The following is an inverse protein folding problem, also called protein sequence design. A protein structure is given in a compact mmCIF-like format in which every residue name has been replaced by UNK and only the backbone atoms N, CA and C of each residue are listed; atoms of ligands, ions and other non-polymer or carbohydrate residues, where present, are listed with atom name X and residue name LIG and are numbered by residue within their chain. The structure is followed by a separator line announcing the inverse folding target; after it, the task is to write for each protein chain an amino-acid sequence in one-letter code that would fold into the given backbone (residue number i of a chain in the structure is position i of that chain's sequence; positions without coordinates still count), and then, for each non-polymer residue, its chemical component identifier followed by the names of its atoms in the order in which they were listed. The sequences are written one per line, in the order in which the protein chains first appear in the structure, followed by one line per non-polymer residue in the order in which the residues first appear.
data_IF_209634931932
#
_entry.id   IF_209634931932
#
_cell.length_a   1.000
_cell.length_b   1.000
_cell.length_c   1.000
_cell.angle_alpha   90.00
_cell.angle_beta   90.00
_cell.angle_gamma   90.00
#
_symmetry.space_group_name_H-M   'P 1'
#
loop_
_entity.id
_entity.type
_entity.pdbx_description
1 polymer ?
#
# COMPACT_ATOMS: atom_id res chain seq x y z
N UNK A 1 50.98 19.56 -17.95
CA UNK A 1 50.38 18.13 -17.86
C UNK A 1 49.50 17.82 -16.99
N UNK A 2 48.40 19.16 -16.79
CA UNK A 2 47.07 18.93 -15.67
C UNK A 2 45.83 18.72 -16.43
N UNK A 3 46.24 18.57 -18.12
CA UNK A 3 45.32 19.35 -19.07
C UNK A 3 44.35 18.08 -19.42
N UNK A 4 45.34 16.71 -19.34
CA UNK A 4 44.73 15.29 -20.27
C UNK A 4 43.76 14.73 -19.04
N UNK A 5 44.53 14.85 -17.90
CA UNK A 5 43.17 13.87 -16.94
C UNK A 5 41.75 14.52 -16.72
N UNK A 6 41.44 15.62 -17.19
CA UNK A 6 39.80 15.90 -16.89
C UNK A 6 39.29 15.75 -18.30
N UNK A 7 40.44 15.52 -19.46
CA UNK A 7 39.34 14.69 -20.61
C UNK A 7 38.93 12.90 -20.37
N UNK A 8 40.09 12.30 -20.00
CA UNK A 8 39.97 10.68 -19.54
C UNK A 8 38.51 10.71 -18.77
N UNK A 9 38.63 11.55 -17.55
CA UNK A 9 37.43 11.23 -16.53
C UNK A 9 35.84 11.73 -17.53
N UNK A 10 35.82 12.16 -18.04
CA UNK A 10 34.22 12.46 -18.93
C UNK A 10 33.94 11.66 -19.91
N UNK A 11 35.01 11.22 -20.66
CA UNK A 11 34.95 9.57 -21.14
C UNK A 11 34.80 8.37 -20.69
N UNK A 12 34.89 8.04 -19.51
CA UNK A 12 34.91 7.10 -19.00
C UNK A 12 32.92 7.39 -18.12
N UNK A 13 32.81 8.28 -17.83
CA UNK A 13 31.23 8.83 -17.62
C UNK A 13 30.61 8.74 -18.56
N UNK A 14 30.70 9.19 -19.74
CA UNK A 14 29.96 8.62 -21.09
C UNK A 14 29.51 7.13 -21.35
N UNK A 15 30.66 6.77 -21.49
CA UNK A 15 30.87 5.50 -21.61
C UNK A 15 30.03 4.50 -20.67
N UNK A 16 29.80 4.79 -19.43
CA UNK A 16 29.43 4.40 -18.31
C UNK A 16 27.69 4.95 -18.91
N UNK A 17 27.01 6.19 -19.17
CA UNK A 17 25.86 6.21 -19.80
C UNK A 17 24.98 5.35 -20.89
N UNK A 18 26.57 5.10 -22.03
CA UNK A 18 25.95 4.40 -22.99
C UNK A 18 25.88 2.98 -22.98
N UNK A 19 26.12 2.36 -21.68
CA UNK A 19 25.96 0.85 -21.60
C UNK A 19 24.41 0.51 -21.10
N UNK A 20 23.82 1.50 -20.69
CA UNK A 20 22.34 0.92 -20.45
C UNK A 20 21.29 1.01 -21.48
N UNK A 21 21.93 1.30 -23.10
CA UNK A 21 21.01 1.24 -24.38
C UNK A 21 21.07 0.28 -25.04
N UNK A 22 21.78 -1.16 -24.76
CA UNK A 22 21.89 -2.05 -25.35
C UNK A 22 21.62 -3.16 -24.31
N UNK A 23 20.57 -3.71 -24.21
CA UNK A 23 20.16 -5.37 -23.35
C UNK A 23 18.96 -5.79 -24.30
N UNK A 24 19.21 -6.33 -25.44
CA UNK A 24 17.79 -7.00 -25.76
C UNK A 24 17.03 -6.80 -26.79
N UNK A 25 17.46 -6.53 -27.80
CA UNK A 25 16.96 -6.67 -29.24
C UNK A 25 16.95 -7.80 -29.64
N UNK A 26 16.25 -8.82 -28.62
CA UNK A 26 15.65 -10.09 -29.60
C UNK A 26 14.70 -10.96 -28.33
N UNK A 27 13.68 -10.62 -28.26
CA UNK A 27 12.48 -11.45 -28.21
C UNK A 27 11.39 -11.06 -29.30
N UNK A 28 10.46 -12.01 -30.13
CA UNK A 28 9.90 -11.93 -30.87
C UNK A 28 8.71 -10.95 -30.40
N UNK A 29 8.07 -10.68 -30.82
CA UNK A 29 6.40 -10.47 -30.75
C UNK A 29 5.97 -10.22 -29.73
N UNK A 30 6.30 -9.51 -28.58
CA UNK A 30 6.29 -8.72 -27.20
C UNK A 30 5.62 -7.70 -27.63
N UNK A 31 4.29 -7.21 -27.51
CA UNK A 31 3.50 -6.12 -27.85
C UNK A 31 4.22 -5.07 -26.54
N UNK A 32 4.63 -3.72 -26.85
CA UNK A 32 4.50 -2.94 -25.69
C UNK A 32 3.72 -2.24 -24.56
N UNK A 33 3.66 -2.80 -23.79
CA UNK A 33 2.96 -2.32 -22.72
C UNK A 33 2.33 -0.81 -23.10
N UNK A 34 1.29 -0.83 -22.62
CA UNK A 34 0.11 0.50 -23.28
C UNK A 34 1.13 1.51 -22.45
N UNK A 35 1.76 1.50 -21.14
CA UNK A 35 1.92 3.02 -20.33
C UNK A 35 3.26 2.00 -19.65
N UNK A 36 4.44 2.24 -19.91
CA UNK A 36 5.82 1.96 -19.37
C UNK A 36 6.07 2.39 -18.12
N UNK A 37 5.21 3.56 -17.73
CA UNK A 37 5.18 4.77 -16.43
C UNK A 37 4.12 3.68 -15.15
N UNK A 38 2.96 3.31 -15.57
CA UNK A 38 2.20 2.36 -14.82
C UNK A 38 2.93 1.47 -14.66
N UNK A 39 3.53 0.56 -15.61
CA UNK A 39 4.32 -0.79 -15.31
C UNK A 39 5.28 -0.56 -14.27
N UNK A 40 6.07 0.78 -14.18
CA UNK A 40 6.97 0.83 -13.62
C UNK A 40 6.42 0.91 -11.97
N UNK A 41 5.69 2.17 -11.61
CA UNK A 41 4.65 2.53 -10.20
C UNK A 41 4.23 1.20 -9.93
N UNK A 42 3.40 0.39 -10.65
CA UNK A 42 2.97 -1.40 -10.29
C UNK A 42 4.19 -2.24 -10.27
N UNK A 43 5.42 -2.29 -10.51
CA UNK A 43 6.46 -2.84 -10.17
C UNK A 43 7.30 -2.58 -8.41
N UNK A 44 7.13 -0.82 -8.65
CA UNK A 44 7.64 -0.73 -7.60
C UNK A 44 6.78 -1.27 -6.40
N UNK A 45 5.40 -0.91 -6.25
CA UNK A 45 4.56 -1.28 -5.47
C UNK A 45 4.25 -2.83 -4.91
N UNK A 46 4.80 -3.67 -6.35
CA UNK A 46 4.50 -5.01 -6.10
C UNK A 46 5.97 -5.42 -5.41
N UNK A 47 7.20 -4.56 -5.53
CA UNK A 47 8.55 -5.02 -4.85
C UNK A 47 8.05 -4.49 -2.90
N UNK A 48 7.85 -3.48 -2.68
CA UNK A 48 7.73 -2.96 -1.88
C UNK A 48 6.29 -3.77 -0.86
N UNK A 49 5.54 -3.91 -1.26
CA UNK A 49 4.50 -4.87 -0.65
C UNK A 49 4.77 -6.52 -0.76
N UNK A 50 4.83 -7.19 -1.88
CA UNK A 50 5.40 -8.22 -1.97
C UNK A 50 6.29 -8.71 -2.76
N UNK A 51 7.39 -7.90 -2.62
CA UNK A 51 8.89 -8.35 -3.14
C UNK A 51 9.07 -10.03 -2.73
N UNK A 52 9.37 -9.89 -1.83
CA UNK A 52 10.07 -11.54 -0.93
C UNK A 52 8.76 -12.49 -1.12
N UNK A 53 7.53 -12.69 -1.92
CA UNK A 53 6.49 -13.12 -1.19
C UNK A 53 6.85 -14.15 -2.56
N UNK A 54 5.71 -15.30 -2.63
CA UNK A 54 4.96 -16.06 -4.04
C UNK A 54 4.63 -15.13 -5.01
N UNK A 55 4.55 -15.81 -6.10
CA UNK A 55 4.08 -14.79 -7.42
C UNK A 55 2.54 -14.77 -7.02
N UNK A 56 2.05 -15.61 -6.53
CA UNK A 56 0.45 -15.44 -6.18
C UNK A 56 0.00 -14.14 -5.49
N UNK A 57 1.00 -14.00 -4.46
CA UNK A 57 0.81 -12.94 -3.46
C UNK A 57 1.30 -11.61 -4.33
N UNK A 58 2.18 -11.68 -5.47
CA UNK A 58 1.69 -10.08 -6.27
C UNK A 58 1.37 -9.99 -6.88
N UNK A 59 0.37 -11.23 -7.99
CA UNK A 59 -0.47 -11.01 -8.64
C UNK A 59 -1.68 -10.34 -7.77
N UNK A 60 -1.96 -10.68 -6.50
CA UNK A 60 -2.75 -10.28 -5.73
C UNK A 60 -2.94 -9.13 -5.18
N UNK A 61 -1.85 -8.49 -4.63
CA UNK A 61 -1.38 -7.20 -4.29
C UNK A 61 -1.57 -6.27 -5.43
N UNK A 62 -0.87 -6.51 -6.97
CA UNK A 62 -0.89 -5.85 -7.97
C UNK A 62 -2.66 -5.59 -8.29
N UNK A 63 -3.26 -7.06 -8.46
CA UNK A 63 -4.66 -6.92 -8.38
C UNK A 63 -5.37 -5.62 -7.68
N UNK A 64 -5.64 -6.02 -6.55
CA UNK A 64 -6.38 -4.84 -5.88
C UNK A 64 -6.17 -3.64 -6.25
N UNK A 65 -4.06 -2.88 -6.76
CA UNK A 65 -3.98 -1.31 -6.92
C UNK A 65 -4.58 -1.59 -7.98
N UNK A 66 -4.66 -2.09 -8.91
CA UNK A 66 -5.30 -2.16 -10.33
C UNK A 66 -6.65 -1.72 -10.41
N UNK A 67 -7.14 -2.60 -9.94
CA UNK A 67 -8.58 -2.40 -9.13
C UNK A 67 -9.29 -1.89 -9.10
N UNK A 68 -8.56 -1.42 -7.79
CA UNK A 68 -8.71 0.14 -7.07
C UNK A 68 -8.14 0.89 -7.96
N UNK A 69 -7.28 1.18 -8.34
CA UNK A 69 -7.06 2.70 -9.37
C UNK A 69 -8.34 2.85 -10.29
N UNK A 70 -8.49 1.78 -11.00
CA UNK A 70 -10.13 1.81 -12.05
C UNK A 70 -11.19 2.51 -11.19
N UNK A 71 -11.66 1.76 -10.02
CA UNK A 71 -12.66 1.94 -9.42
C UNK A 71 -12.75 3.59 -9.21
N UNK A 72 -11.65 4.24 -8.65
CA UNK A 72 -11.55 5.51 -8.38
C UNK A 72 -11.04 6.67 -9.91
N UNK A 73 -11.23 5.80 -10.88
CA UNK A 73 -10.97 6.49 -11.96
C UNK A 73 -9.56 7.47 -11.96
N UNK A 74 -8.66 6.97 -11.78
CA UNK A 74 -7.14 7.21 -11.61
C UNK A 74 -5.85 6.38 -11.89
N UNK A 75 -5.27 6.71 -12.03
CA UNK A 75 -3.78 6.38 -12.98
C UNK A 75 -2.92 5.63 -11.45
N UNK A 76 -2.68 4.07 -12.07
CA UNK A 76 -1.94 3.17 -11.32
C UNK A 76 -0.96 3.87 -10.43
N UNK A 77 -0.11 5.00 -10.60
CA UNK A 77 0.94 5.79 -10.45
C UNK A 77 0.44 6.80 -9.31
N UNK A 78 -0.91 7.57 -9.52
CA UNK A 78 -1.62 8.19 -8.63
C UNK A 78 -2.13 7.72 -7.58
N UNK A 79 -2.75 6.59 -7.50
CA UNK A 79 -2.64 5.31 -6.32
C UNK A 79 -1.57 4.71 -6.36
N UNK A 80 -0.62 4.62 -6.54
CA UNK A 80 0.76 4.03 -5.81
C UNK A 80 1.04 5.03 -4.45
N UNK A 81 1.15 6.72 -5.31
CA UNK A 81 1.67 7.84 -4.17
C UNK A 81 0.99 8.28 -3.26
N UNK A 82 -0.71 7.74 -3.39
CA UNK A 82 -1.72 8.08 -2.47
C UNK A 82 -1.47 7.76 -1.11
N UNK A 83 -0.23 7.30 -0.84
CA UNK A 83 -0.34 6.88 0.37
C UNK A 83 -0.44 5.72 1.18
N UNK A 84 -1.34 4.97 0.77
CA UNK A 84 -1.70 3.71 1.05
C UNK A 84 -0.80 2.55 1.72
N UNK A 85 -0.09 2.66 0.85
CA UNK A 85 0.58 1.32 0.49
C UNK A 85 2.01 1.40 1.85
N UNK A 86 2.56 0.96 2.39
CA UNK A 86 3.20 0.64 3.22
C UNK A 86 4.57 1.52 3.16
N UNK A 87 5.17 0.81 1.69
CA UNK A 87 6.29 1.41 0.91
C UNK A 87 6.24 2.91 1.04
N UNK A 88 4.84 3.55 0.58
CA UNK A 88 4.95 4.91 0.50
C UNK A 88 5.25 5.55 1.62
N UNK A 89 5.07 4.87 2.96
CA UNK A 89 5.14 5.63 3.87
C UNK A 89 6.36 5.59 4.46
N UNK A 90 7.24 4.77 4.11
CA UNK A 90 9.32 4.53 4.92
C UNK A 90 9.94 5.09 3.63
N UNK A 91 10.60 6.35 3.95
CA UNK A 91 11.25 6.80 3.26
C UNK A 91 12.74 5.74 2.36
N UNK A 92 13.11 5.55 3.16
CA UNK A 92 13.91 4.03 3.61
C UNK A 92 13.67 2.94 2.39
N UNK A 93 12.61 2.35 2.99
CA UNK A 93 11.84 1.01 1.70
C UNK A 93 11.58 2.10 0.64
N UNK A 94 11.30 3.33 0.24
CA UNK A 94 10.89 3.72 -0.94
C UNK A 94 12.10 4.00 -1.58
N UNK A 95 13.25 4.15 -1.04
CA UNK A 95 14.99 4.12 -1.69
C UNK A 95 15.46 2.82 -2.09
N UNK A 96 14.87 2.11 -0.89
CA UNK A 96 15.39 0.34 -1.59
C UNK A 96 14.29 -0.16 -2.81
N UNK A 97 13.19 0.17 -2.86
CA UNK A 97 12.39 -0.07 -3.85
C UNK A 97 13.04 0.82 -5.26
N UNK A 98 12.96 1.88 -5.08
CA UNK A 98 13.65 3.06 -6.78
C UNK A 98 15.42 2.03 -6.66
N UNK A 99 15.84 1.93 -5.73
CA UNK A 99 17.26 1.70 -6.31
C UNK A 99 17.17 -0.49 -6.55
N UNK A 100 16.28 -1.26 -6.40
CA UNK A 100 16.19 -2.51 -6.68
C UNK A 100 15.95 -2.66 -7.86
N UNK A 101 17.09 -3.99 -8.56
CA UNK A 101 17.75 -4.28 -9.94
C UNK A 101 18.02 -5.25 -9.48
N UNK A 102 18.01 -6.08 -10.97
CA UNK A 102 18.06 -7.53 -11.29
C UNK A 102 16.42 -8.44 -11.31
N UNK A 103 17.16 -9.77 -10.65
CA UNK A 103 15.97 -10.64 -10.93
C UNK A 103 14.76 -10.39 -10.10
N UNK A 104 14.44 -10.20 -8.96
CA UNK A 104 13.48 -9.60 -8.25
C UNK A 104 12.42 -8.53 -9.00
N UNK A 105 13.47 -7.58 -9.78
CA UNK A 105 12.81 -6.22 -10.60
C UNK A 105 12.26 -7.19 -11.85
N UNK A 106 13.09 -7.86 -12.18
CA UNK A 106 12.19 -8.84 -13.99
C UNK A 106 11.39 -9.51 -13.30
N UNK A 107 11.27 -10.21 -12.27
CA UNK A 107 10.04 -11.40 -11.94
C UNK A 107 8.47 -9.87 -11.42
N UNK A 108 8.66 -9.29 -10.70
CA UNK A 108 8.03 -7.97 -10.34
C UNK A 108 7.13 -7.74 -11.63
N UNK A 109 7.78 -6.80 -12.34
CA UNK A 109 7.76 -6.36 -13.74
C UNK A 109 7.07 -6.97 -14.99
N UNK A 110 7.17 -8.27 -14.66
CA UNK A 110 6.17 -9.67 -15.28
C UNK A 110 5.00 -9.45 -15.04
N UNK A 111 4.97 -9.60 -13.89
CA UNK A 111 3.57 -9.35 -13.00
C UNK A 111 2.69 -8.39 -12.94
N UNK A 112 3.62 -7.37 -13.15
CA UNK A 112 3.19 -5.86 -13.54
C UNK A 112 2.06 -5.62 -14.83
N UNK A 113 3.03 -6.36 -15.70
CA UNK A 113 2.99 -6.04 -17.22
C UNK A 113 1.33 -6.90 -17.60
N UNK A 114 1.72 -8.22 -16.91
CA UNK A 114 0.32 -9.04 -17.19
C UNK A 114 -1.05 -8.17 -16.09
N UNK A 115 -1.07 -7.67 -15.18
CA UNK A 115 -2.23 -6.93 -14.19
C UNK A 115 -2.10 -5.56 -15.23
N UNK A 116 -1.51 -5.35 -15.92
CA UNK A 116 -1.65 -3.65 -16.96
C UNK A 116 -2.33 -4.28 -18.01
N UNK A 117 -2.48 -5.45 -18.58
CA UNK A 117 -2.96 -5.85 -20.02
C UNK A 117 -4.27 -6.43 -20.09
N UNK A 118 -4.22 -7.39 -18.57
CA UNK A 118 -5.26 -7.98 -18.16
C UNK A 118 -5.55 -8.28 -16.71
N UNK A 119 -6.46 -7.59 -15.95
CA UNK A 119 -6.31 -7.94 -14.54
C UNK A 119 -7.30 -8.47 -13.71
N UNK A 120 -6.92 -10.00 -14.24
CA UNK A 120 -7.35 -11.40 -13.90
C UNK A 120 -6.64 -11.38 -11.72
N UNK A 121 -7.51 -11.93 -11.15
CA UNK A 121 -7.24 -12.06 -9.91
C UNK A 121 -6.71 -13.55 -9.61
N UNK A 122 -5.50 -13.86 -9.28
CA UNK A 122 -4.95 -15.15 -8.83
C UNK A 122 -6.08 -16.20 -7.95
N UNK A 123 -6.70 -15.66 -7.64
CA UNK A 123 -7.89 -16.41 -6.69
C UNK A 123 -9.44 -15.62 -6.79
N UNK A 124 -10.84 -16.64 -7.43
CA UNK A 124 -11.75 -15.88 -7.89
C UNK A 124 -12.25 -14.79 -6.56
N UNK A 125 -12.20 -15.53 -5.28
CA UNK A 125 -12.46 -14.86 -3.78
C UNK A 125 -11.84 -13.45 -3.98
N UNK A 126 -11.10 -12.83 -4.62
CA UNK A 126 -10.87 -11.37 -4.20
C UNK A 126 -11.16 -10.64 -5.88
N UNK A 127 -12.36 -11.25 -6.06
CA UNK A 127 -13.20 -10.44 -7.14
C UNK A 127 -13.70 -9.20 -6.34
N UNK A 128 -13.51 -7.75 -6.34
CA UNK A 128 -14.42 -6.77 -5.63
C UNK A 128 -13.29 -6.50 -4.55
N UNK A 129 -11.61 -7.15 -4.28
CA UNK A 129 -11.40 -6.56 -3.50
C UNK A 129 -10.93 -5.28 -3.61
N UNK A 130 -10.64 -4.26 -2.55
CA UNK A 130 -10.36 -3.47 -2.83
C UNK A 130 -9.12 -2.56 -1.67
N UNK A 131 -8.92 -3.67 -0.52
CA UNK A 131 -7.78 -3.25 0.36
C UNK A 131 -7.58 -4.53 0.92
N UNK A 132 -6.42 -4.72 1.56
CA UNK A 132 -5.52 -5.69 2.17
C UNK A 132 -4.72 -5.27 3.35
N UNK A 133 -4.47 -6.20 4.01
CA UNK A 133 -3.54 -5.68 5.27
C UNK A 133 -2.78 -6.82 5.90
N UNK A 134 -1.88 -6.80 6.24
CA UNK A 134 -0.43 -7.74 6.46
C UNK A 134 -1.29 -8.43 8.06
N UNK A 135 -1.56 -10.02 7.66
CA UNK A 135 -1.90 -10.70 9.33
C UNK A 135 -1.57 -10.08 10.25
N UNK A 136 -0.07 -10.17 10.46
CA UNK A 136 0.56 -9.57 11.54
C UNK A 136 -0.21 -8.44 12.52
N UNK A 137 -0.91 -7.38 11.40
CA UNK A 137 -1.74 -6.50 11.91
C UNK A 137 -2.75 -6.44 11.68
N UNK A 138 -3.74 -7.60 11.29
CA UNK A 138 -4.86 -7.74 11.64
C UNK A 138 -4.94 -8.74 12.73
N UNK A 139 -4.33 -9.07 13.42
CA UNK A 139 -4.28 -10.14 14.38
C UNK A 139 -4.47 -9.05 15.93
N UNK A 140 -3.67 -8.12 15.44
CA UNK A 140 -3.46 -7.27 17.04
C UNK A 140 -4.66 -6.13 17.28
N UNK A 141 -4.76 -6.16 18.64
CA UNK A 141 -6.24 -4.85 19.18
C UNK A 141 -6.02 -3.41 18.78
N UNK A 142 -4.97 -3.12 18.00
CA UNK A 142 -4.71 -1.97 18.12
C UNK A 142 -5.04 -0.81 16.30
N UNK A 143 -5.44 -1.78 15.14
CA UNK A 143 -5.51 -1.35 14.28
C UNK A 143 -7.01 -0.56 13.87
N UNK A 144 -7.08 -0.02 14.65
CA UNK A 144 -8.39 1.22 15.16
C UNK A 144 -9.09 1.70 13.92
N UNK A 145 -8.79 1.88 12.41
CA UNK A 145 -8.99 2.38 11.29
C UNK A 145 -9.66 1.14 10.57
N UNK A 146 -8.90 -0.26 10.54
CA UNK A 146 -9.23 -1.78 9.91
C UNK A 146 -10.78 -2.06 10.93
N UNK A 147 -10.67 -1.78 12.04
CA UNK A 147 -12.07 -2.00 13.22
C UNK A 147 -12.97 -0.58 12.92
N UNK A 148 -12.74 0.50 12.51
CA UNK A 148 -13.70 1.32 12.03
C UNK A 148 -14.45 0.78 10.90
N UNK A 149 -13.89 0.57 9.70
CA UNK A 149 -14.22 -0.23 8.65
C UNK A 149 -14.64 -1.82 9.05
N UNK A 150 -14.71 -2.24 10.44
CA UNK A 150 -15.06 -3.55 10.03
C UNK A 150 -16.70 -3.45 9.91
N UNK A 151 -17.22 -4.60 8.86
CA UNK A 151 -17.19 -5.93 8.78
C UNK A 151 -16.88 -6.54 9.81
N UNK A 152 -17.22 -7.32 10.58
CA UNK A 152 -17.38 -8.50 11.00
C UNK A 152 -16.26 -8.90 10.30
N UNK A 153 -15.17 -9.86 10.50
CA UNK A 153 -13.95 -10.30 9.60
C UNK A 153 -15.18 -11.44 8.59
N UNK A 154 -15.61 -10.52 7.07
CA UNK A 154 -16.42 -10.99 6.35
C UNK A 154 -16.05 -12.58 5.76
N UNK A 155 -16.71 -13.77 6.03
CA UNK A 155 -16.84 -15.26 5.17
C UNK A 155 -16.07 -15.32 4.21
N UNK A 156 -16.31 -13.83 3.57
CA UNK A 156 -15.41 -13.13 1.91
C UNK A 156 -12.99 -13.09 2.45
N UNK A 157 -12.70 -12.86 3.66
CA UNK A 157 -11.80 -12.52 3.54
C UNK A 157 -10.82 -13.69 3.20
N UNK A 158 -9.45 -13.05 1.83
CA UNK A 158 -9.27 -14.13 1.46
C UNK A 158 -7.17 -14.45 2.31
N UNK A 159 -7.03 -15.23 2.74
CA UNK A 159 -5.61 -14.64 2.90
C UNK A 159 -4.14 -14.95 1.69
N UNK A 160 -3.40 -14.29 1.32
CA UNK A 160 -2.56 -15.24 1.07
C UNK A 160 -0.88 -14.56 1.10
N UNK A 161 0.13 -15.03 1.36
CA UNK A 161 0.74 -15.00 1.84
C UNK A 161 1.02 -14.37 3.23
N UNK A 162 2.11 -12.85 3.44
CA UNK A 162 1.65 -12.31 4.82
C UNK A 162 0.10 -11.33 4.55
N UNK A 163 -0.45 -11.63 3.41
CA UNK A 163 -1.51 -10.28 3.49
C UNK A 163 -2.75 -10.82 3.46
N UNK A 164 -3.87 -10.31 4.34
CA UNK A 164 -5.50 -10.65 4.05
C UNK A 164 -6.34 -9.51 3.24
N UNK A 165 -6.56 -10.02 1.91
CA UNK A 165 -7.41 -9.31 1.32
C UNK A 165 -8.47 -9.10 1.51
N UNK A 166 -9.59 -8.05 1.39
CA UNK A 166 -11.25 -7.57 1.48
C UNK A 166 -11.40 -7.00 0.69
N UNK A 167 -13.11 -6.36 0.44
CA UNK A 167 -13.66 -6.35 -0.23
C UNK A 167 -14.30 -5.04 0.71
N UNK A 168 -14.41 -3.54 -0.25
CA UNK A 168 -15.00 -3.18 0.82
C UNK A 168 -16.36 -3.23 1.31
N UNK A 169 -16.64 -2.78 2.43
CA UNK A 169 -18.14 -2.96 3.55
C UNK A 169 -18.84 -1.60 3.40
N UNK A 170 -19.60 -1.41 2.46
CA UNK A 170 -20.69 -0.47 2.94
C UNK A 170 -21.35 -0.08 4.17
N UNK A 171 -20.58 0.52 5.03
CA UNK A 171 -21.03 0.95 6.19
C UNK A 171 -22.86 1.16 6.26
N UNK A 172 -23.58 0.06 7.03
CA UNK A 172 -24.94 0.66 6.77
C UNK A 172 -24.53 1.97 7.33
N UNK A 173 -25.30 3.40 6.54
CA UNK A 173 -25.37 4.66 7.52
C UNK A 173 -25.79 3.63 8.87
N UNK A 174 -25.24 4.50 9.46
CA UNK A 174 -25.17 4.60 10.87
C UNK A 174 -25.75 5.84 10.87
N UNK A 175 -27.79 5.71 10.28
CA UNK A 175 -28.59 6.86 11.04
C UNK A 175 -27.88 7.49 11.93
N UNK A 176 -27.37 8.70 11.77
CA UNK A 176 -27.40 9.19 12.71
C UNK A 176 -29.03 9.40 13.35
N UNK A 177 -29.03 8.77 14.15
CA UNK A 177 -30.70 8.87 15.43
C UNK A 177 -30.11 10.56 15.06
N UNK A 178 -31.00 11.08 14.75
CA UNK A 178 -31.56 12.71 15.55
C UNK A 178 -31.74 12.21 16.69
N UNK A 179 -31.18 12.08 17.90
CA UNK A 179 -31.27 12.19 18.78
C UNK A 179 -31.67 13.24 19.27
N UNK A 180 -32.82 13.96 18.80
CA UNK A 180 -33.31 14.81 19.46
C UNK A 180 -33.32 14.57 20.79
N UNK A 181 -32.86 16.16 21.25
CA UNK A 181 -32.14 16.95 22.46
C UNK A 181 -33.12 16.26 23.36
N UNK A 182 -32.51 15.12 23.97
CA UNK A 182 -33.04 14.73 25.37
C UNK A 182 -32.39 15.47 26.43
N UNK A 183 -33.13 16.49 26.85
CA UNK A 183 -32.84 17.29 28.30
C UNK A 183 -32.37 16.05 29.23
N UNK A 184 -31.36 16.17 28.98
CA UNK A 184 -30.41 15.11 30.36
C UNK A 184 -31.47 15.86 32.05
N UNK A 185 -32.08 15.47 33.28
CA UNK A 185 -32.39 15.79 33.56
C UNK A 185 -31.44 16.21 34.98
N UNK A 186 -30.76 17.40 35.48
CA UNK A 186 -30.18 17.56 36.51
C UNK A 186 -29.70 16.62 37.25
N UNK A 187 -28.00 16.07 36.83
CA UNK A 187 -27.35 15.78 37.81
C UNK A 187 -27.24 16.08 39.17
N UNK A 188 -27.39 15.39 40.18
CA UNK A 188 -27.35 15.72 41.58
C UNK A 188 -26.34 16.32 42.15
N UNK A 189 -25.94 17.26 42.59
CA UNK A 189 -24.56 17.78 42.78
C UNK A 189 -24.18 17.32 44.09
N UNK A 190 -23.07 16.15 44.10
CA UNK A 190 -22.26 15.74 45.49
C UNK A 190 -22.22 16.62 46.09
N UNK A 191 -22.63 16.60 47.68
CA UNK A 191 -22.23 17.55 48.34
C UNK A 191 -20.40 17.54 48.73
N UNK A 192 -19.81 18.73 48.47
CA UNK A 192 -18.71 18.63 49.12
C UNK A 192 -18.34 18.14 50.13
N UNK A 193 -17.18 17.36 50.52
CA UNK A 193 -16.75 16.97 51.62
C UNK A 193 -15.89 18.22 53.07
N UNK A 194 -16.44 18.37 53.94
CA UNK A 194 -15.98 18.96 54.81
C UNK A 194 -14.66 18.81 55.39
N UNK A 195 -13.43 20.38 55.20
CA UNK A 195 -12.22 19.93 55.46
C UNK A 195 -11.85 19.81 56.79
N UNK A 196 -11.13 18.65 57.33
CA UNK A 196 -10.78 18.45 58.47
C UNK A 196 -10.88 19.57 59.69
N UNK A 197 -11.11 19.21 60.88
CA UNK A 197 -11.15 20.51 61.72
C UNK A 197 -9.85 19.63 62.85
N UNK A 198 -8.43 21.01 62.22
CA UNK A 198 -7.42 20.55 63.55
C UNK A 198 -7.62 20.81 64.71
N UNK A 199 -7.60 20.06 65.39
CA UNK A 199 -7.46 20.36 66.76
C UNK A 199 -5.74 20.61 67.54
N UNK A 200 -5.90 21.73 67.89
CA UNK A 200 -4.70 22.11 68.41
C UNK A 200 -4.76 21.50 69.71
N UNK A 201 -2.92 20.88 69.75
CA UNK A 201 -2.62 20.23 71.20
C UNK A 201 -1.94 21.07 72.16
N UNK A 202 -2.68 21.83 73.10
CA UNK A 202 -2.19 22.71 73.87
C UNK A 202 -0.48 21.75 74.94
#
# INVERSE_FOLDING_TARGET
MIRFWRIVRIISIASLVLTFGAIDANAAGKKKPKSLTAVTCLTRLILGEAGLESTKSRKAVAYVAVHYAKKLKRTVCKEFYSGRYSVTKCKRCMRIVIATAGEDWKKAKAVAIEMIENPVPPDPRLLGATTYVRWAHASKKGAGWIRQNTCRLAKSDVQIGKHVFRKECVQPETRVAASQPISSPPIPLRPKPKPPKFIALK
#
